data_IF_988879784327
#
_entry.id   IF_988879784327
#
_cell.length_a   1.000
_cell.length_b   1.000
_cell.length_c   1.000
_cell.angle_alpha   90.00
_cell.angle_beta   90.00
_cell.angle_gamma   90.00
#
_symmetry.space_group_name_H-M   'P 1'
#
loop_
_entity.id
_entity.type
_entity.pdbx_description
1 polymer ?
#
# COMPACT_ATOMS: atom_id res chain seq x y z
N UNK A 1 12.93 11.94 -15.47
CA UNK A 1 14.24 11.92 -17.00
C UNK A 1 14.07 10.62 -17.17
N UNK A 2 14.72 10.10 -18.25
CA UNK A 2 14.81 8.71 -18.86
C UNK A 2 15.83 9.33 -19.89
N UNK A 3 16.16 7.49 -20.77
CA UNK A 3 17.50 7.70 -21.23
C UNK A 3 16.50 7.12 -22.96
N UNK A 4 17.18 7.24 -24.37
CA UNK A 4 16.88 6.76 -25.32
C UNK A 4 16.06 5.08 -25.16
N UNK A 5 16.76 4.60 -24.69
CA UNK A 5 15.69 3.29 -24.25
C UNK A 5 14.43 3.17 -23.24
N UNK A 6 14.12 4.31 -22.80
CA UNK A 6 12.98 4.35 -21.64
C UNK A 6 13.53 3.81 -20.37
N UNK A 7 14.58 3.96 -20.27
CA UNK A 7 14.63 3.79 -18.52
C UNK A 7 15.21 5.25 -18.03
N UNK A 8 14.55 4.98 -16.68
CA UNK A 8 14.05 5.83 -15.76
C UNK A 8 15.58 6.62 -15.17
N UNK A 9 16.27 7.70 -15.52
CA UNK A 9 17.42 8.38 -15.19
C UNK A 9 16.84 9.03 -13.71
N UNK A 10 16.11 9.63 -13.81
CA UNK A 10 15.83 10.44 -12.37
C UNK A 10 14.37 10.67 -12.17
N UNK A 11 13.99 11.19 -10.82
CA UNK A 11 12.49 11.90 -10.80
C UNK A 11 12.89 12.87 -9.73
N UNK A 12 12.00 14.25 -10.20
CA UNK A 12 11.74 15.42 -9.51
C UNK A 12 10.38 15.45 -9.31
N UNK A 13 9.76 15.40 -7.72
CA UNK A 13 8.56 15.12 -7.38
C UNK A 13 8.23 16.34 -6.38
N UNK A 14 7.01 17.21 -6.48
CA UNK A 14 6.86 18.33 -5.19
C UNK A 14 5.25 18.24 -4.88
N UNK A 15 5.17 17.86 -3.88
CA UNK A 15 3.68 17.25 -3.67
C UNK A 15 3.56 18.26 -2.81
N UNK A 16 2.32 19.10 -2.81
CA UNK A 16 1.39 20.33 -2.49
C UNK A 16 0.22 19.54 -1.51
N UNK A 17 0.11 19.61 -0.42
CA UNK A 17 -0.86 19.14 0.55
C UNK A 17 -1.62 20.24 1.31
N UNK A 18 -2.71 19.90 0.95
CA UNK A 18 -4.32 21.28 1.12
C UNK A 18 -4.36 20.56 2.68
N UNK A 19 -3.94 20.79 4.19
CA UNK A 19 -4.32 20.35 4.80
C UNK A 19 -6.22 20.85 6.12
N UNK A 20 -6.18 21.79 5.19
CA UNK A 20 -7.33 22.64 5.96
C UNK A 20 -7.07 23.57 7.03
N UNK A 21 -7.62 23.90 7.71
CA UNK A 21 -7.56 24.65 9.07
C UNK A 21 -7.07 24.15 10.18
N UNK A 22 -6.65 22.59 9.86
CA UNK A 22 -6.35 21.70 11.40
C UNK A 22 -5.30 20.85 10.57
N UNK A 23 -3.94 20.38 10.94
CA UNK A 23 -3.14 19.73 10.76
C UNK A 23 -3.15 18.21 10.53
N UNK A 24 -4.44 17.72 11.76
CA UNK A 24 -4.89 16.22 11.47
C UNK A 24 -3.60 15.11 11.47
N UNK A 25 -3.73 14.60 10.43
CA UNK A 25 -3.05 13.78 10.22
C UNK A 25 -1.84 13.81 8.27
N UNK A 26 -1.86 15.18 8.43
CA UNK A 26 -1.55 15.82 6.98
C UNK A 26 -0.10 15.42 7.04
N UNK A 27 0.68 15.65 8.06
CA UNK A 27 2.09 15.28 8.41
C UNK A 27 1.90 13.79 7.41
N UNK A 28 1.49 12.77 8.53
CA UNK A 28 1.88 11.80 8.12
C UNK A 28 1.48 11.46 7.07
N UNK A 29 0.69 11.83 6.39
CA UNK A 29 -0.21 11.14 4.78
C UNK A 29 0.92 11.63 4.07
N UNK A 30 1.30 12.91 4.18
CA UNK A 30 2.49 13.62 3.31
C UNK A 30 3.85 13.09 3.21
N UNK A 31 4.10 12.98 4.27
CA UNK A 31 5.05 12.06 3.79
C UNK A 31 4.97 10.32 3.42
N UNK A 32 4.01 9.96 3.78
CA UNK A 32 2.93 8.31 2.91
C UNK A 32 3.78 9.41 1.47
N UNK A 33 2.89 10.00 0.97
CA UNK A 33 2.66 10.50 -0.33
C UNK A 33 3.89 10.28 -0.53
N UNK A 34 4.95 10.99 -0.75
CA UNK A 34 6.03 11.25 -0.90
C UNK A 34 7.10 10.14 -0.80
N UNK A 35 7.17 9.01 0.19
CA UNK A 35 7.84 7.74 -0.14
C UNK A 35 6.90 6.85 -1.15
N UNK A 36 6.03 6.95 -1.67
CA UNK A 36 5.68 5.72 -2.71
C UNK A 36 5.72 6.88 -3.58
N UNK A 37 5.76 8.16 -3.97
CA UNK A 37 5.75 9.02 -5.17
C UNK A 37 6.28 8.08 -6.30
N UNK A 38 7.66 7.84 -6.09
CA UNK A 38 8.27 6.93 -6.70
C UNK A 38 7.86 5.37 -8.04
N UNK A 39 6.69 5.22 -7.19
CA UNK A 39 6.10 3.98 -7.41
C UNK A 39 6.65 2.41 -6.89
N UNK A 40 6.80 1.36 -7.90
CA UNK A 40 7.51 0.26 -7.65
C UNK A 40 8.57 0.55 -9.07
N UNK A 41 9.26 1.63 -9.21
CA UNK A 41 10.26 1.46 -10.09
C UNK A 41 11.43 1.75 -9.54
N UNK A 42 12.96 1.38 -10.64
CA UNK A 42 14.41 2.07 -10.64
C UNK A 42 14.46 3.59 -11.06
N UNK A 43 15.12 4.11 -10.21
CA UNK A 43 15.62 5.51 -10.71
C UNK A 43 17.14 5.47 -9.98
N UNK A 44 17.86 6.18 -10.94
CA UNK A 44 19.28 6.31 -11.03
C UNK A 44 19.47 7.29 -9.28
N UNK A 45 18.68 8.80 -9.57
CA UNK A 45 18.44 9.88 -9.43
C UNK A 45 17.25 10.40 -8.11
N UNK A 46 16.42 10.67 -7.59
CA UNK A 46 15.24 11.27 -7.24
C UNK A 46 15.21 12.50 -6.15
N UNK A 47 14.72 13.46 -6.28
CA UNK A 47 14.33 14.79 -5.50
C UNK A 47 13.31 14.88 -5.11
N UNK A 48 12.67 14.05 -3.95
CA UNK A 48 11.12 14.89 -3.43
C UNK A 48 11.12 15.32 -2.35
N UNK A 49 10.06 16.29 -2.44
CA UNK A 49 9.63 17.09 -1.57
C UNK A 49 7.93 17.29 -1.30
N UNK A 50 7.52 18.07 0.29
CA UNK A 50 6.39 17.53 0.40
C UNK A 50 6.41 18.51 0.93
N UNK A 51 5.16 19.29 0.74
CA UNK A 51 4.43 20.90 1.54
C UNK A 51 3.36 20.91 1.64
N UNK A 52 3.17 20.72 3.54
CA UNK A 52 1.70 20.65 3.65
C UNK A 52 1.01 22.21 4.37
N UNK A 53 0.11 22.94 3.82
CA UNK A 53 -0.35 24.10 4.22
C UNK A 53 -2.03 24.11 4.57
N UNK A 54 -1.68 24.93 5.73
CA UNK A 54 -3.16 25.62 6.52
C UNK A 54 -3.94 26.60 5.46
N UNK A 55 -5.01 26.31 5.12
CA UNK A 55 -6.22 26.73 4.42
C UNK A 55 -7.33 27.17 5.38
N UNK A 56 -8.69 27.74 4.70
CA UNK A 56 -9.56 28.03 5.28
C UNK A 56 -10.59 27.16 4.73
N UNK A 57 -9.78 25.57 4.26
CA UNK A 57 -10.67 24.51 3.96
C UNK A 57 -11.04 23.88 4.51
N UNK A 58 -12.36 22.94 5.15
CA UNK A 58 -12.69 21.90 5.80
C UNK A 58 -11.10 20.95 5.82
N UNK A 59 -11.01 20.41 7.26
CA UNK A 59 -9.78 19.81 7.80
C UNK A 59 -9.50 18.58 6.72
N UNK A 60 -8.43 18.46 6.12
CA UNK A 60 -8.07 17.12 5.71
C UNK A 60 -7.40 15.75 6.36
N UNK A 61 -7.73 14.88 6.07
CA UNK A 61 -6.96 13.69 6.45
C UNK A 61 -6.86 12.42 6.14
N UNK A 62 -6.58 11.35 7.22
CA UNK A 62 -6.65 9.94 6.58
C UNK A 62 -7.90 9.31 5.99
N UNK A 63 -7.08 9.37 4.47
CA UNK A 63 -8.44 7.86 3.85
C UNK A 63 -7.35 6.89 3.01
N UNK A 64 -8.19 5.98 2.94
CA UNK A 64 -7.79 4.34 1.82
C UNK A 64 -6.68 4.61 1.49
N UNK A 65 -5.38 4.67 1.45
CA UNK A 65 -4.51 4.82 0.54
C UNK A 65 -3.16 5.81 1.48
N UNK A 66 -3.98 6.14 2.14
CA UNK A 66 -2.83 7.42 2.96
C UNK A 66 -2.28 8.35 2.57
N UNK A 67 -2.52 8.55 1.29
CA UNK A 67 -1.76 9.85 0.00
C UNK A 67 -0.76 9.24 -0.84
N UNK A 68 -0.83 7.92 -0.99
CA UNK A 68 -0.02 6.95 -2.12
C UNK A 68 -0.90 7.29 -2.88
N UNK A 69 -2.07 7.07 -3.21
CA UNK A 69 -3.43 6.87 -4.13
C UNK A 69 -3.42 8.43 -5.18
N UNK A 70 -2.91 9.20 -4.34
CA UNK A 70 -2.82 10.43 -5.42
C UNK A 70 -1.58 10.50 -5.92
N UNK A 71 -0.09 10.41 -5.10
CA UNK A 71 0.97 10.18 -5.78
C UNK A 71 1.08 9.34 -6.78
N UNK A 72 0.62 8.21 -6.48
CA UNK A 72 0.68 6.99 -7.68
C UNK A 72 -0.01 7.17 -9.21
N UNK A 73 -1.34 7.79 -8.98
CA UNK A 73 -1.88 8.45 -9.73
C UNK A 73 -1.38 9.53 -10.99
N UNK A 74 -0.54 10.04 -10.02
CA UNK A 74 0.19 11.36 -11.22
C UNK A 74 1.28 10.72 -11.81
N UNK A 75 2.02 9.75 -10.75
CA UNK A 75 3.35 9.36 -11.65
C UNK A 75 2.49 8.17 -12.49
N UNK A 76 1.79 7.43 -12.53
CA UNK A 76 1.26 6.37 -13.58
C UNK A 76 1.07 6.59 -14.60
N UNK A 77 0.26 8.59 -14.76
CA UNK A 77 -0.20 8.65 -15.88
C UNK A 77 1.17 9.84 -16.21
N UNK A 78 1.88 10.14 -15.81
CA UNK A 78 2.96 10.20 -16.29
C UNK A 78 3.82 9.57 -17.15
N UNK A 79 4.30 8.73 -16.52
CA UNK A 79 4.67 7.02 -17.38
C UNK A 79 4.01 6.94 -18.31
N UNK A 80 2.61 7.16 -18.63
CA UNK A 80 1.63 6.79 -19.81
C UNK A 80 2.12 7.78 -20.94
N UNK A 81 2.54 9.34 -20.68
CA UNK A 81 3.08 10.13 -21.43
C UNK A 81 4.13 10.09 -21.88
N UNK A 82 5.20 9.39 -20.86
CA UNK A 82 6.78 9.02 -21.45
C UNK A 82 6.85 7.58 -22.69
N UNK A 83 5.86 6.30 -22.06
CA UNK A 83 5.99 5.81 -23.14
C UNK A 83 5.52 6.19 -24.23
N UNK A 84 4.74 6.92 -24.42
CA UNK A 84 4.11 8.17 -26.07
C UNK A 84 5.42 8.41 -26.23
N UNK A 85 6.19 9.16 -25.60
CA UNK A 85 7.50 10.13 -25.96
C UNK A 85 8.66 8.90 -26.70
N UNK A 86 8.60 7.53 -25.74
CA UNK A 86 9.67 7.34 -26.22
C UNK A 86 9.29 6.26 -27.32
N UNK A 87 8.16 6.06 -27.47
CA UNK A 87 7.44 5.28 -28.84
C UNK A 87 7.28 3.76 -28.24
N UNK A 88 7.46 3.19 -27.15
CA UNK A 88 7.17 2.21 -26.93
C UNK A 88 5.45 2.18 -25.57
N UNK A 89 5.39 0.64 -25.90
CA UNK A 89 3.85 0.36 -24.83
C UNK A 89 4.12 1.16 -23.65
N UNK A 90 2.37 0.93 -23.00
CA UNK A 90 2.75 1.67 -21.32
C UNK A 90 2.73 0.21 -20.50
N UNK A 91 2.52 -0.85 -21.47
CA UNK A 91 3.62 -2.16 -20.52
C UNK A 91 4.80 -2.21 -20.51
N UNK A 92 5.57 -1.90 -21.71
CA UNK A 92 7.05 -2.12 -21.78
C UNK A 92 7.74 -1.25 -21.23
N UNK A 93 7.36 -0.07 -20.89
CA UNK A 93 8.15 1.25 -20.05
C UNK A 93 8.24 0.82 -18.80
N UNK A 94 6.75 0.02 -17.81
CA UNK A 94 7.03 -0.30 -16.65
C UNK A 94 7.58 -1.62 -16.18
N UNK A 95 7.73 -2.39 -17.65
CA UNK A 95 8.72 -3.72 -17.48
C UNK A 95 10.04 -3.76 -17.49
N UNK A 96 10.63 -2.50 -18.26
CA UNK A 96 11.71 -2.27 -18.50
C UNK A 96 12.26 -1.29 -16.97
N UNK A 97 11.33 -0.99 -16.39
CA UNK A 97 12.02 0.16 -15.17
C UNK A 97 11.31 -0.76 -13.69
N UNK A 98 10.51 -1.90 -14.05
CA UNK A 98 10.31 -2.37 -12.54
C UNK A 98 11.39 -2.91 -11.28
N UNK A 99 10.73 -2.74 -10.30
CA UNK A 99 11.83 -3.28 -9.37
C UNK A 99 11.73 -4.53 -8.93
N UNK A 100 13.47 -4.91 -8.67
CA UNK A 100 13.37 -6.44 -8.62
C UNK A 100 14.37 -6.66 -7.18
N UNK A 101 14.13 -8.14 -6.84
CA UNK A 101 15.15 -8.55 -5.48
C UNK A 101 16.59 -8.04 -5.87
N UNK A 102 16.89 -7.09 -4.42
CA UNK A 102 18.30 -6.76 -4.43
C UNK A 102 18.48 -5.28 -4.92
N UNK A 103 17.25 -4.84 -5.74
CA UNK A 103 17.28 -3.20 -5.75
C UNK A 103 17.09 -2.86 -4.49
N UNK A 104 17.45 -1.11 -4.74
CA UNK A 104 17.06 -0.71 -3.50
C UNK A 104 16.12 0.39 -3.75
N UNK A 105 14.68 1.11 -3.29
CA UNK A 105 14.10 1.70 -3.30
C UNK A 105 14.51 3.06 -3.08
N UNK A 106 14.50 4.19 -3.68
CA UNK A 106 14.69 5.75 -2.99
C UNK A 106 14.34 6.35 -1.25
N UNK A 107 14.06 5.56 -0.45
CA UNK A 107 13.45 5.41 0.80
C UNK A 107 14.69 4.38 1.53
N UNK A 108 15.34 4.03 0.70
CA UNK A 108 16.63 3.18 1.32
C UNK A 108 16.53 1.64 1.28
N UNK A 109 15.08 1.00 1.15
CA UNK A 109 14.41 0.09 1.37
C UNK A 109 15.20 -0.96 0.54
N UNK A 110 15.78 -2.06 0.49
CA UNK A 110 16.27 -2.87 -0.05
C UNK A 110 14.74 -4.21 -0.50
N UNK A 111 14.24 -4.07 -1.70
CA UNK A 111 13.33 -5.20 -2.08
C UNK A 111 13.73 -6.33 -1.90
N UNK A 112 13.01 -7.47 -1.50
CA UNK A 112 13.50 -8.86 -0.50
C UNK A 112 13.37 -9.90 -1.84
N UNK A 113 13.21 -11.27 -1.84
CA UNK A 113 13.20 -12.07 -2.53
C UNK A 113 11.23 -12.13 -3.03
N UNK A 114 10.57 -12.12 -2.21
CA UNK A 114 9.40 -11.53 -2.31
C UNK A 114 8.77 -10.75 -3.68
N UNK A 115 9.73 -9.62 -3.90
CA UNK A 115 9.39 -8.44 -4.75
C UNK A 115 8.99 -9.82 -6.25
N UNK A 116 8.04 -9.20 -6.53
CA UNK A 116 7.50 -10.09 -8.05
C UNK A 116 6.57 -9.11 -8.85
N UNK A 117 7.16 -7.96 -9.09
CA UNK A 117 6.47 -7.09 -10.25
C UNK A 117 6.51 -7.87 -11.48
N UNK A 118 7.56 -8.00 -12.04
CA UNK A 118 7.52 -8.27 -13.53
C UNK A 118 7.26 -8.96 -13.74
N UNK A 119 6.75 -10.66 -12.67
CA UNK A 119 6.12 -11.23 -12.74
C UNK A 119 4.43 -11.54 -12.62
N UNK A 120 4.36 -10.23 -12.28
CA UNK A 120 3.00 -9.47 -12.16
C UNK A 120 2.46 -9.69 -13.75
N UNK A 121 3.36 -8.44 -14.02
CA UNK A 121 3.59 -7.67 -15.68
C UNK A 121 3.49 -8.77 -16.59
N UNK A 122 3.93 -9.81 -16.25
CA UNK A 122 4.15 -10.62 -17.54
C UNK A 122 2.82 -11.85 -17.22
N UNK A 123 2.29 -11.78 -16.40
CA UNK A 123 1.13 -12.43 -15.84
C UNK A 123 -0.24 -12.05 -16.37
N UNK A 124 -0.10 -10.34 -16.98
CA UNK A 124 -1.06 -10.18 -17.50
C UNK A 124 -1.29 -9.43 -18.56
N UNK A 125 0.50 -9.80 -19.32
CA UNK A 125 0.72 -9.03 -20.65
C UNK A 125 -0.30 -9.66 -21.72
N UNK A 126 -0.49 -10.97 -21.82
CA UNK A 126 -1.53 -11.44 -23.16
C UNK A 126 -2.52 -10.59 -22.98
N UNK A 127 -3.43 -10.29 -21.68
CA UNK A 127 -4.52 -10.10 -22.19
C UNK A 127 -4.40 -8.75 -22.36
N UNK A 128 -2.98 -8.03 -21.59
CA UNK A 128 -3.20 -6.75 -21.65
C UNK A 128 -3.45 -6.08 -23.08
N UNK A 129 -2.50 -6.93 -23.94
CA UNK A 129 -2.03 -6.36 -25.49
C UNK A 129 -3.54 -7.11 -26.28
N UNK A 130 -4.21 -8.02 -25.83
CA UNK A 130 -5.55 -8.18 -26.81
C UNK A 130 -6.33 -7.26 -26.59
N UNK A 131 -5.86 -6.65 -25.76
CA UNK A 131 -7.19 -5.70 -25.41
C UNK A 131 -6.90 -3.86 -25.13
N UNK A 132 -5.83 -3.73 -25.97
CA UNK A 132 -4.72 -2.76 -25.45
C UNK A 132 -5.54 -1.23 -25.83
N UNK A 133 -6.68 -1.53 -26.93
CA UNK A 133 -6.73 -0.24 -27.72
C UNK A 133 -8.48 0.03 -26.47
N UNK A 134 -8.29 -0.76 -25.17
CA UNK A 134 -9.86 -0.03 -24.58
C UNK A 134 -9.00 -0.74 -22.87
N UNK A 135 -8.13 -0.84 -22.92
CA UNK A 135 -7.13 -1.31 -21.40
C UNK A 135 -6.36 -0.30 -20.58
N UNK A 136 -6.08 0.23 -20.09
CA UNK A 136 -5.25 0.89 -19.05
C UNK A 136 -3.95 -0.32 -18.41
N UNK A 137 -2.83 0.24 -17.96
CA UNK A 137 -2.23 -0.16 -17.34
C UNK A 137 -1.37 0.71 -16.39
N UNK A 138 -1.32 0.14 -14.95
CA UNK A 138 -0.54 0.72 -13.93
C UNK A 138 0.01 -0.22 -12.99
N UNK A 139 1.29 -0.03 -12.53
CA UNK A 139 1.51 -0.69 -11.09
C UNK A 139 1.35 0.28 -9.86
N UNK A 140 1.16 -0.50 -8.99
CA UNK A 140 1.14 0.24 -7.28
C UNK A 140 1.73 -0.55 -6.76
N UNK A 141 2.33 0.26 -5.43
CA UNK A 141 2.68 -0.77 -4.02
C UNK A 141 2.24 0.44 -2.78
N UNK A 142 2.03 -0.76 -1.97
CA UNK A 142 1.53 0.08 -0.76
C UNK A 142 2.17 -0.77 0.37
N UNK A 143 3.31 -0.02 1.57
CA UNK A 143 3.62 -0.83 2.75
C UNK A 143 2.84 -1.36 3.56
N UNK A 144 3.16 -2.65 4.29
CA UNK A 144 2.28 -2.56 5.66
C UNK A 144 2.82 -2.67 6.40
N UNK A 145 2.43 -2.09 7.66
CA UNK A 145 2.30 -1.53 8.82
C UNK A 145 2.36 0.29 8.56
N UNK A 146 1.95 0.52 9.78
CA UNK A 146 1.56 1.82 10.26
C UNK A 146 2.93 2.70 9.70
N UNK A 147 3.95 2.52 10.33
CA UNK A 147 5.57 3.30 9.84
C UNK A 147 5.11 4.71 10.86
N UNK A 148 6.30 5.62 10.15
CA UNK A 148 5.69 7.39 10.50
C UNK A 148 6.09 7.04 11.88
N UNK A 149 7.06 6.49 12.58
CA UNK A 149 7.22 6.44 14.00
C UNK A 149 6.07 6.34 15.12
N UNK A 150 4.72 5.41 14.23
CA UNK A 150 3.55 4.79 15.11
C UNK A 150 4.28 3.26 15.47
N UNK A 151 3.78 3.17 16.90
CA UNK A 151 3.90 1.69 17.45
C UNK A 151 2.90 0.87 16.23
N UNK A 152 3.80 -0.42 15.82
CA UNK A 152 2.81 -1.57 15.60
C UNK A 152 2.39 -1.94 16.52
N UNK A 153 1.62 -2.48 16.97
CA UNK A 153 1.13 -3.34 18.09
C UNK A 153 0.07 -4.65 17.59
N UNK A 154 -0.02 -5.74 17.75
CA UNK A 154 -1.23 -6.68 17.50
C UNK A 154 -1.40 -7.43 18.63
N UNK A 155 -2.54 -7.51 19.21
CA UNK A 155 -3.02 -8.44 20.51
C UNK A 155 -4.31 -9.16 20.33
N UNK A 156 -4.29 -10.37 20.21
CA UNK A 156 -5.71 -11.01 20.65
C UNK A 156 -5.85 -11.81 21.66
N UNK A 157 -7.29 -11.87 22.01
CA UNK A 157 -7.32 -13.78 23.08
C UNK A 157 -8.12 -14.64 22.41
N UNK A 158 -7.17 -15.65 22.21
CA UNK A 158 -8.40 -16.99 22.12
C UNK A 158 -8.97 -17.53 23.31
N UNK A 159 -10.31 -17.66 23.19
CA UNK A 159 -10.82 -18.20 24.49
C UNK A 159 -11.77 -19.54 24.22
N UNK A 160 -11.78 -20.61 24.98
CA UNK A 160 -12.97 -21.42 23.86
C UNK A 160 -14.02 -21.81 24.98
N UNK A 161 -14.75 -21.48 24.17
CA UNK A 161 -16.41 -21.34 24.65
C UNK A 161 -17.44 -22.04 24.50
N UNK A 162 -18.07 -22.82 24.90
CA UNK A 162 -19.11 -24.10 24.37
C UNK A 162 -18.31 -24.58 23.40
N UNK A 163 -17.16 -24.86 23.60
CA UNK A 163 -16.53 -25.79 22.58
C UNK A 163 -15.83 -25.10 21.41
N UNK A 164 -16.07 -24.04 20.70
CA UNK A 164 -15.99 -23.12 20.07
C UNK A 164 -14.91 -22.12 20.28
N UNK A 165 -13.86 -22.19 19.51
CA UNK A 165 -12.93 -21.08 19.81
C UNK A 165 -13.20 -19.69 19.20
N UNK A 166 -13.13 -18.55 20.06
CA UNK A 166 -13.44 -17.38 19.98
C UNK A 166 -13.10 -16.51 20.28
N UNK A 167 -12.71 -15.57 18.93
CA UNK A 167 -11.30 -14.61 19.24
C UNK A 167 -12.30 -13.20 19.05
N UNK A 168 -11.16 -12.54 20.13
CA UNK A 168 -11.21 -11.29 20.93
C UNK A 168 -10.26 -10.46 20.08
N UNK A 169 -10.32 -9.41 19.17
CA UNK A 169 -9.64 -8.90 18.41
C UNK A 169 -10.03 -7.45 18.56
N UNK A 170 -9.15 -6.15 18.54
CA UNK A 170 -9.74 -4.85 18.82
C UNK A 170 -9.34 -4.57 17.09
N UNK A 171 -9.33 -5.42 16.40
CA UNK A 171 -9.54 -4.92 14.87
C UNK A 171 -10.92 -4.41 14.66
N UNK A 172 -10.77 -3.12 13.73
CA UNK A 172 -11.93 -3.03 13.10
C UNK A 172 -12.44 -3.14 11.86
N UNK A 173 -13.71 -4.03 11.61
CA UNK A 173 -13.85 -4.40 10.08
C UNK A 173 -14.48 -2.95 9.50
N UNK A 174 -14.01 -2.45 8.76
CA UNK A 174 -14.56 -1.52 7.65
C UNK A 174 -14.57 -2.13 6.20
N UNK A 175 -15.37 -3.12 5.79
CA UNK A 175 -15.06 -4.28 4.95
C UNK A 175 -13.95 -4.13 4.18
N UNK A 176 -13.02 -4.86 5.05
CA UNK A 176 -11.66 -5.77 4.08
C UNK A 176 -11.75 -6.71 4.63
N UNK A 177 -12.88 -7.35 5.56
CA UNK A 177 -13.22 -8.79 6.29
C UNK A 177 -12.10 -9.69 7.05
N UNK A 178 -11.49 -8.48 7.89
CA UNK A 178 -10.53 -9.58 8.93
C UNK A 178 -11.10 -9.68 9.80
N UNK A 179 -12.32 -9.96 10.32
CA UNK A 179 -13.07 -10.93 11.49
C UNK A 179 -12.95 -12.21 10.13
N UNK A 180 -12.89 -12.32 9.10
CA UNK A 180 -13.13 -13.76 7.95
C UNK A 180 -11.68 -13.78 8.30
N UNK A 181 -11.19 -13.46 7.89
CA UNK A 181 -9.29 -13.62 7.53
C UNK A 181 -8.53 -14.08 9.02
N UNK A 182 -8.91 -13.25 10.44
CA UNK A 182 -8.65 -13.87 11.68
C UNK A 182 -8.79 -15.56 11.99
N UNK A 183 -10.41 -15.79 11.26
CA UNK A 183 -10.76 -17.37 11.51
C UNK A 183 -10.20 -18.46 10.57
N UNK A 184 -9.58 -17.80 9.26
CA UNK A 184 -8.94 -18.70 8.45
C UNK A 184 -7.33 -19.15 9.34
N UNK A 185 -6.85 -17.46 9.43
CA UNK A 185 -5.15 -17.49 10.15
C UNK A 185 -5.46 -18.49 11.65
N UNK A 186 -6.64 -18.84 12.93
CA UNK A 186 -6.32 -19.45 13.42
C UNK A 186 -7.15 -20.85 13.02
N UNK A 187 -7.46 -20.73 11.93
CA UNK A 187 -7.72 -22.52 11.43
C UNK A 187 -6.55 -22.95 10.93
N UNK A 188 -5.70 -22.19 10.46
CA UNK A 188 -4.43 -22.49 9.75
C UNK A 188 -3.81 -22.90 10.73
N UNK A 189 -3.05 -21.91 12.31
CA UNK A 189 -2.53 -22.49 12.99
C UNK A 189 -2.75 -23.51 14.12
N UNK A 190 -4.22 -23.60 14.35
CA UNK A 190 -4.59 -24.59 15.22
C UNK A 190 -4.79 -25.94 14.39
N UNK A 191 -5.20 -26.06 13.26
CA UNK A 191 -5.82 -27.29 12.61
C UNK A 191 -7.49 -27.22 12.75
N UNK A 192 -7.89 -26.24 13.44
CA UNK A 192 -9.47 -26.91 14.22
C UNK A 192 -10.49 -26.24 12.41
N UNK A 193 -11.34 -27.07 12.50
CA UNK A 193 -12.32 -25.98 11.21
C UNK A 193 -13.15 -24.98 11.62
N UNK A 194 -12.90 -24.25 10.42
CA UNK A 194 -13.96 -22.72 10.17
C UNK A 194 -14.93 -22.85 11.15
N UNK A 195 -16.18 -24.26 11.00
CA UNK A 195 -17.32 -24.08 11.88
C UNK A 195 -16.75 -24.29 13.59
N UNK A 196 -15.65 -24.42 13.69
CA UNK A 196 -15.63 -24.55 15.45
C UNK A 196 -14.71 -23.18 15.80
N UNK A 197 -14.62 -22.16 15.08
CA UNK A 197 -13.94 -20.66 15.19
C UNK A 197 -15.03 -19.40 14.75
N UNK A 198 -14.93 -18.85 15.56
CA UNK A 198 -15.82 -17.31 15.62
C UNK A 198 -15.11 -16.18 15.89
N UNK A 199 -15.02 -14.99 15.54
CA UNK A 199 -14.74 -13.71 15.71
C UNK A 199 -15.69 -13.37 16.53
N UNK A 200 -15.31 -12.59 17.77
CA UNK A 200 -16.60 -12.06 19.06
C UNK A 200 -16.73 -10.59 18.65
N UNK A 201 -17.91 -9.96 18.52
CA UNK A 201 -17.68 -8.44 18.73
C UNK A 201 -17.69 -7.85 19.55
N UNK A 202 -16.21 -6.98 19.32
CA UNK A 202 -15.18 -6.42 20.36
C UNK A 202 -15.80 -5.49 20.93
N UNK A 203 -15.51 -4.67 21.96
CA UNK A 203 -15.63 -3.55 22.75
C UNK A 203 -14.03 -3.32 23.68
N UNK A 204 -14.23 -2.22 24.51
CA UNK A 204 -12.81 -1.62 25.02
C UNK A 204 -12.63 -2.35 26.11
N UNK A 205 -14.10 -3.27 26.60
CA UNK A 205 -13.72 -4.24 28.19
C UNK A 205 -13.24 -5.61 27.55
N UNK A 206 -13.59 -6.18 26.47
CA UNK A 206 -13.66 -7.77 26.29
C UNK A 206 -12.15 -8.01 25.57
N UNK A 207 -11.85 -6.32 24.46
CA UNK A 207 -10.53 -7.27 23.87
C UNK A 207 -9.28 -6.32 23.87
N UNK A 208 -8.29 -7.27 23.71
CA UNK A 208 -7.02 -6.48 23.87
C UNK A 208 -6.63 -5.23 23.05
N UNK A 209 -6.08 -3.99 23.27
CA UNK A 209 -5.37 -3.13 22.31
C UNK A 209 -4.56 -4.14 20.87
N UNK A 210 -5.17 -4.00 20.25
CA UNK A 210 -4.51 -4.44 18.72
C UNK A 210 -4.02 -3.04 18.14
N UNK A 211 -3.63 -1.84 18.24
CA UNK A 211 -3.28 -0.54 17.95
C UNK A 211 -4.24 0.17 16.34
N UNK A 212 -4.36 0.63 16.11
CA UNK A 212 -4.99 1.56 14.94
C UNK A 212 -5.28 0.39 13.72
N UNK A 213 -6.32 0.03 13.48
CA UNK A 213 -6.80 -0.65 12.10
C UNK A 213 -6.89 0.22 11.02
N UNK A 214 -5.32 0.36 10.58
CA UNK A 214 -4.76 1.35 8.91
C UNK A 214 -3.37 0.92 9.02
N UNK A 215 -2.64 1.27 7.26
CA UNK A 215 -1.23 0.72 7.29
C UNK A 215 -1.20 -0.95 6.85
N UNK A 216 -2.57 -1.48 6.49
CA UNK A 216 -2.76 -3.15 5.63
C UNK A 216 -1.87 -3.74 6.90
N UNK A 217 -1.93 -3.54 8.35
CA UNK A 217 -0.78 -4.67 9.52
C UNK A 217 -2.11 -5.76 10.27
N UNK A 218 -3.04 -5.72 9.92
CA UNK A 218 -4.15 -6.47 11.52
C UNK A 218 -4.01 -8.19 10.95
N UNK A 219 -3.95 -8.30 9.45
CA UNK A 219 -3.72 -9.75 9.47
C UNK A 219 -2.26 -9.99 9.44
N UNK A 220 -1.20 -9.29 9.94
CA UNK A 220 -0.04 -8.83 9.89
C UNK A 220 0.84 -9.17 11.41
N UNK A 221 -0.24 -8.64 12.06
CA UNK A 221 0.21 -8.37 13.54
C UNK A 221 -0.65 -8.78 14.33
N UNK A 222 -2.07 -9.10 14.28
CA UNK A 222 -2.70 -9.32 15.13
C UNK A 222 -3.60 -10.61 15.25
#
# INVERSE_FOLDING_TARGET
GWDENGIFTGLVCEIYFDTGTYASLCGPVLERACTHSVGPYCYQHTDIRGFGYYTNNPPAGAFRGFGVCQSEFALESIINLLAEQVGISPWEIRYRNAIEPGKVLPNGQIADCSTALKETLEAVKDVYEANKDHAGIACSMKNAGVGVGLPDKGRCNLVIEDGVCVIYAAASDIGQGCATVFCQDVAQATGLPLSKIRNAVCNTENAPDSGTTSGSRQTLLT
#
